data_IF_758382296546
#
_entry.id   IF_758382296546
#
_cell.length_a   1.000
_cell.length_b   1.000
_cell.length_c   1.000
_cell.angle_alpha   90.00
_cell.angle_beta   90.00
_cell.angle_gamma   90.00
#
_symmetry.space_group_name_H-M   'P 1'
#
loop_
_entity.id
_entity.type
_entity.pdbx_description
1 polymer ?
#
# COMPACT_ATOMS: atom_id res chain seq x y z
N UNK A 1 -13.51 20.12 28.64
CA UNK A 1 -14.40 19.79 27.65
C UNK A 1 -15.10 18.68 27.42
N UNK A 2 -14.31 17.38 27.98
CA UNK A 2 -14.61 16.33 27.81
C UNK A 2 -15.48 15.59 28.73
N UNK A 3 -15.40 16.25 30.16
CA UNK A 3 -16.27 15.79 31.44
C UNK A 3 -17.55 16.44 30.80
N UNK A 4 -17.74 17.50 30.31
CA UNK A 4 -18.65 18.38 29.87
C UNK A 4 -19.36 17.60 29.20
N UNK A 5 -19.03 17.16 28.04
CA UNK A 5 -19.98 16.19 26.51
C UNK A 5 -20.51 14.99 27.46
N UNK A 6 -19.19 14.12 28.67
CA UNK A 6 -20.12 13.25 29.01
C UNK A 6 -21.17 13.72 30.36
N UNK A 7 -21.03 14.73 31.06
CA UNK A 7 -21.93 14.92 31.77
C UNK A 7 -23.67 15.68 31.00
N UNK A 8 -23.64 15.94 30.08
CA UNK A 8 -24.68 16.86 29.15
C UNK A 8 -25.19 15.50 28.44
N UNK A 9 -24.29 14.89 27.70
CA UNK A 9 -24.56 13.93 26.78
C UNK A 9 -25.70 12.55 27.76
N UNK A 10 -24.62 11.79 29.01
CA UNK A 10 -25.24 10.60 28.92
C UNK A 10 -25.74 11.11 30.72
N UNK A 11 -25.30 11.86 31.31
CA UNK A 11 -25.98 12.71 32.38
C UNK A 11 -27.45 13.24 31.99
N UNK A 12 -27.53 13.24 31.28
CA UNK A 12 -29.16 14.10 31.05
C UNK A 12 -30.09 13.15 30.72
N UNK A 13 -29.92 12.34 30.03
CA UNK A 13 -30.74 10.92 29.87
C UNK A 13 -30.61 9.83 30.43
N UNK A 14 -29.78 9.95 31.51
CA UNK A 14 -30.32 9.17 32.96
C UNK A 14 -30.52 10.03 33.68
N UNK A 15 -30.85 11.52 33.94
CA UNK A 15 -31.26 12.18 34.90
C UNK A 15 -32.79 11.86 34.50
N UNK A 16 -33.36 12.09 33.24
CA UNK A 16 -34.63 11.61 33.08
C UNK A 16 -35.00 10.89 33.29
N UNK A 17 -34.65 9.65 33.09
CA UNK A 17 -34.70 8.20 33.16
C UNK A 17 -34.96 7.83 34.71
N UNK A 18 -34.11 8.13 35.09
CA UNK A 18 -34.25 8.03 36.48
C UNK A 18 -35.12 8.98 37.56
N UNK A 19 -35.78 9.89 37.45
CA UNK A 19 -36.54 10.58 37.85
C UNK A 19 -38.04 10.11 37.64
N UNK A 20 -38.70 8.81 36.38
CA UNK A 20 -39.47 8.29 35.81
C UNK A 20 -39.35 6.93 36.15
N UNK A 21 -38.61 6.00 36.94
CA UNK A 21 -38.41 4.93 36.54
C UNK A 21 -37.60 4.54 37.92
N UNK A 22 -36.78 5.06 38.57
CA UNK A 22 -36.21 4.83 39.58
C UNK A 22 -34.60 4.33 38.84
N UNK A 23 -33.62 4.65 39.78
CA UNK A 23 -32.38 5.47 39.92
C UNK A 23 -31.69 3.91 39.42
N UNK A 24 -32.00 2.49 39.87
CA UNK A 24 -31.41 1.16 39.46
C UNK A 24 -32.18 0.63 37.91
N UNK A 25 -33.14 1.04 37.36
CA UNK A 25 -33.60 1.08 35.71
C UNK A 25 -33.07 1.96 35.11
N UNK A 26 -33.05 3.16 35.62
CA UNK A 26 -32.28 4.20 34.64
C UNK A 26 -30.61 3.71 34.36
N UNK A 27 -30.21 3.41 35.18
CA UNK A 27 -29.05 3.18 34.92
C UNK A 27 -28.63 1.67 34.19
N UNK A 28 -29.59 0.96 33.72
CA UNK A 28 -29.59 -0.39 33.16
C UNK A 28 -29.97 0.45 31.98
N UNK A 29 -30.82 0.80 31.54
CA UNK A 29 -31.41 1.49 30.38
C UNK A 29 -30.73 2.07 29.30
N UNK A 30 -29.92 3.10 30.41
CA UNK A 30 -29.04 4.27 30.11
C UNK A 30 -27.78 3.17 29.36
N UNK A 31 -26.96 3.08 30.16
CA UNK A 31 -25.63 1.77 30.04
C UNK A 31 -26.57 1.03 28.97
N UNK A 32 -27.58 0.65 28.97
CA UNK A 32 -27.47 -0.66 27.53
C UNK A 32 -27.62 0.42 26.03
N UNK A 33 -28.40 1.46 25.78
CA UNK A 33 -28.17 2.55 25.35
C UNK A 33 -27.27 3.45 24.47
N UNK A 34 -26.32 3.01 25.64
CA UNK A 34 -24.65 3.79 25.86
C UNK A 34 -23.50 2.24 24.68
N UNK A 35 -23.86 1.09 25.29
CA UNK A 35 -23.00 0.03 24.47
C UNK A 35 -23.56 -0.41 23.33
N UNK A 36 -25.00 -0.31 23.28
CA UNK A 36 -25.96 -0.03 21.57
C UNK A 36 -25.53 1.13 20.67
N UNK A 37 -25.08 1.67 21.32
CA UNK A 37 -24.57 2.92 20.66
C UNK A 37 -23.11 2.71 20.18
N UNK A 38 -22.42 2.47 20.86
CA UNK A 38 -20.54 2.37 21.02
C UNK A 38 -20.83 1.18 19.81
N UNK A 39 -21.74 -0.35 20.61
CA UNK A 39 -21.78 -1.35 18.89
C UNK A 39 -22.51 -0.64 17.88
N UNK A 40 -22.79 0.40 17.25
CA UNK A 40 -23.42 0.86 15.82
C UNK A 40 -22.22 1.78 15.71
N UNK A 41 -21.63 2.44 16.50
CA UNK A 41 -20.40 2.92 16.06
C UNK A 41 -19.13 2.47 15.58
N UNK A 42 -18.91 1.41 16.36
CA UNK A 42 -17.85 0.46 16.14
C UNK A 42 -17.97 -0.46 14.47
N UNK A 43 -19.44 -0.63 14.47
CA UNK A 43 -19.99 -1.58 13.76
C UNK A 43 -19.17 -0.51 12.36
N UNK A 44 -19.92 0.24 12.39
CA UNK A 44 -19.32 1.87 11.20
C UNK A 44 -17.95 1.72 10.84
N UNK A 45 -17.30 2.06 11.79
CA UNK A 45 -15.97 2.12 11.68
C UNK A 45 -14.96 0.87 11.59
N UNK A 46 -15.35 -0.11 12.11
CA UNK A 46 -15.27 -1.65 11.79
C UNK A 46 -15.19 -1.56 10.29
N UNK A 47 -16.48 -1.51 9.13
CA UNK A 47 -16.43 -1.82 8.29
C UNK A 47 -16.14 -0.37 7.06
N UNK A 48 -15.84 0.60 7.45
CA UNK A 48 -15.33 2.09 6.73
C UNK A 48 -13.55 1.88 7.19
N UNK A 49 -13.34 1.38 8.18
CA UNK A 49 -11.88 1.16 8.71
C UNK A 49 -11.26 2.85 9.35
N UNK A 50 -12.03 3.62 9.74
CA UNK A 50 -12.31 4.17 10.43
C UNK A 50 -12.59 4.99 11.72
N UNK A 51 -12.27 6.37 11.88
CA UNK A 51 -12.57 6.69 13.46
C UNK A 51 -11.11 6.21 14.62
N UNK A 52 -11.40 5.51 15.47
CA UNK A 52 -10.38 4.89 16.16
C UNK A 52 -9.51 3.63 15.97
N UNK A 53 -9.06 3.81 14.42
CA UNK A 53 -8.50 2.85 13.84
C UNK A 53 -6.96 2.32 14.06
N UNK A 54 -6.09 0.97 13.60
CA UNK A 54 -5.03 0.81 14.25
C UNK A 54 -4.26 1.59 13.03
N UNK A 55 -3.00 1.15 12.95
CA UNK A 55 -2.11 1.21 12.11
C UNK A 55 -2.38 0.94 10.72
N UNK A 56 -2.31 1.95 9.06
CA UNK A 56 -2.81 1.85 8.57
C UNK A 56 -1.54 0.92 7.34
N UNK A 57 -1.74 0.50 6.30
CA UNK A 57 -0.50 -0.53 5.54
C UNK A 57 0.58 0.35 5.22
N UNK A 58 1.77 -0.43 5.34
CA UNK A 58 3.07 0.63 4.83
C UNK A 58 4.33 -0.57 4.64
N UNK A 59 4.90 -0.27 3.37
CA UNK A 59 6.30 -0.52 3.61
C UNK A 59 7.20 -0.70 4.59
N UNK A 60 7.81 -1.61 5.26
CA UNK A 60 8.99 -1.38 6.29
C UNK A 60 9.92 -2.13 5.67
N UNK A 61 10.75 -1.23 5.45
CA UNK A 61 12.46 -1.94 4.95
C UNK A 61 12.93 -2.89 6.15
N UNK A 62 13.19 -4.10 5.40
CA UNK A 62 13.94 -5.08 6.23
C UNK A 62 15.43 -4.64 6.40
N UNK A 63 15.91 -4.49 5.14
CA UNK A 63 17.48 -4.89 4.67
C UNK A 63 17.49 -3.80 3.63
N UNK A 64 18.84 -3.20 3.62
CA UNK A 64 19.49 -2.18 2.54
C UNK A 64 20.53 -3.19 2.25
N UNK A 65 20.82 -3.35 1.12
CA UNK A 65 22.10 -4.49 0.40
C UNK A 65 22.22 -3.00 -0.58
N UNK A 66 24.11 -3.26 -0.50
CA UNK A 66 25.10 -2.37 -1.85
C UNK A 66 25.70 -3.66 -1.85
N UNK A 67 25.40 -3.74 -3.04
CA UNK A 67 26.40 -4.49 -4.45
C UNK A 67 25.82 -5.71 -4.36
N UNK A 68 26.19 -6.56 -3.66
CA UNK A 68 26.20 -8.11 -4.04
C UNK A 68 24.77 -8.79 -3.04
N UNK A 69 23.76 -8.72 -3.80
CA UNK A 69 22.32 -9.54 -2.94
C UNK A 69 22.24 -10.75 -2.42
N UNK A 70 23.44 -11.85 -2.89
CA UNK A 70 23.64 -12.95 -2.31
C UNK A 70 23.92 -12.86 -0.26
N UNK A 71 24.48 -11.74 -0.09
CA UNK A 71 24.80 -11.33 1.17
C UNK A 71 23.73 -10.65 1.58
N UNK A 72 22.23 -10.47 1.50
CA UNK A 72 21.27 -9.94 2.29
C UNK A 72 20.91 -10.97 3.39
N UNK A 73 19.95 -9.99 4.02
CA UNK A 73 19.38 -10.97 5.36
C UNK A 73 17.95 -11.68 4.95
N UNK A 74 18.00 -11.51 4.06
CA UNK A 74 16.87 -11.83 3.46
C UNK A 74 16.84 -13.01 2.42
N UNK A 75 16.51 -14.46 2.57
CA UNK A 75 16.64 -15.57 1.60
C UNK A 75 16.13 -15.14 0.46
N UNK A 76 14.59 -14.48 0.57
CA UNK A 76 13.92 -14.26 -1.21
C UNK A 76 14.96 -13.56 -1.43
N UNK A 77 15.63 -12.39 -0.90
CA UNK A 77 16.14 -11.31 -1.94
C UNK A 77 17.12 -12.23 -2.94
N UNK A 78 18.21 -13.08 -2.32
CA UNK A 78 19.25 -13.73 -2.89
C UNK A 78 18.91 -14.26 -4.26
N UNK A 79 17.39 -14.61 -4.13
CA UNK A 79 16.95 -15.11 -5.91
C UNK A 79 17.04 -14.76 -6.74
N UNK A 80 16.78 -12.85 -6.22
CA UNK A 80 17.03 -12.29 -7.61
C UNK A 80 18.22 -12.07 -8.68
N UNK A 81 18.35 -12.51 -9.51
CA UNK A 81 19.75 -12.43 -10.44
C UNK A 81 20.05 -10.86 -10.38
N UNK A 82 21.24 -11.19 -10.54
CA UNK A 82 21.83 -9.57 -10.62
C UNK A 82 21.73 -8.64 -11.58
N UNK A 83 21.21 -7.69 -11.47
CA UNK A 83 21.04 -6.74 -12.52
C UNK A 83 21.81 -6.82 -13.89
N UNK A 84 23.60 -6.79 -14.00
CA UNK A 84 23.62 -6.48 -15.21
C UNK A 84 24.03 -8.30 -15.93
N UNK A 85 23.43 -9.61 -15.62
CA UNK A 85 22.90 -10.45 -16.21
C UNK A 85 21.64 -10.25 -17.06
N UNK A 86 21.04 -9.34 -16.75
CA UNK A 86 19.61 -9.15 -17.31
C UNK A 86 20.12 -7.73 -18.32
N UNK A 87 19.42 -8.01 -19.27
CA UNK A 87 19.84 -7.63 -20.74
C UNK A 87 19.22 -6.07 -20.24
N UNK A 88 19.31 -4.86 -20.90
CA UNK A 88 19.43 -3.09 -20.95
C UNK A 88 17.85 -3.52 -21.31
N UNK A 89 16.71 -2.32 -20.80
CA UNK A 89 15.66 -1.90 -21.12
C UNK A 89 15.54 -1.61 -22.61
N UNK A 90 16.89 -0.67 -22.94
CA UNK A 90 16.88 0.09 -24.54
C UNK A 90 17.35 -1.33 -25.44
N UNK A 91 18.08 -2.21 -24.75
CA UNK A 91 18.53 -3.47 -25.94
C UNK A 91 17.26 -4.18 -26.22
N UNK A 92 16.35 -4.45 -25.16
CA UNK A 92 14.62 -5.09 -25.13
C UNK A 92 14.30 -4.66 -26.02
N UNK A 93 14.03 -3.29 -26.28
CA UNK A 93 13.20 -2.07 -26.94
C UNK A 93 13.42 -2.60 -28.24
N UNK A 94 15.02 -2.59 -28.84
CA UNK A 94 15.73 -2.42 -29.90
C UNK A 94 15.26 -4.30 -30.34
N UNK A 95 15.83 -4.94 -29.64
CA UNK A 95 15.84 -6.57 -30.16
C UNK A 95 13.77 -6.63 -30.35
N UNK A 96 13.09 -6.09 -29.47
CA UNK A 96 11.90 -6.84 -29.54
C UNK A 96 10.75 -6.51 -30.73
N UNK A 97 11.17 -5.35 -31.33
CA UNK A 97 10.46 -4.84 -32.47
C UNK A 97 9.01 -4.45 -32.45
N UNK A 98 8.35 -4.23 -31.62
CA UNK A 98 7.52 -3.96 -30.53
C UNK A 98 7.04 -2.87 -30.83
N UNK A 99 5.90 -1.95 -32.03
CA UNK A 99 5.45 -0.82 -32.61
C UNK A 99 5.44 0.23 -31.12
N UNK A 100 5.01 -0.37 -30.30
CA UNK A 100 4.33 0.49 -29.02
C UNK A 100 5.78 1.01 -28.43
N UNK A 101 6.86 -0.33 -28.17
CA UNK A 101 7.76 0.17 -27.33
C UNK A 101 8.99 1.09 -28.20
N UNK A 102 8.53 0.73 -29.68
CA UNK A 102 9.61 1.69 -30.16
C UNK A 102 9.27 3.21 -30.89
N UNK A 103 7.87 3.61 -30.50
CA UNK A 103 7.50 4.53 -31.17
C UNK A 103 8.01 5.68 -29.49
N UNK A 104 7.65 4.97 -27.95
CA UNK A 104 8.05 5.35 -27.04
C UNK A 104 9.38 5.82 -26.55
N UNK A 105 10.20 4.89 -26.74
CA UNK A 105 11.62 4.98 -26.40
C UNK A 105 13.02 4.35 -27.80
N UNK A 106 12.55 4.21 -29.02
CA UNK A 106 13.06 4.50 -30.62
C UNK A 106 13.09 5.20 -30.99
N UNK A 107 12.86 6.38 -30.73
CA UNK A 107 12.46 7.39 -31.52
C UNK A 107 13.49 8.56 -31.85
N UNK A 108 13.81 8.90 -33.31
CA UNK A 108 14.60 10.31 -32.90
C UNK A 108 14.61 11.02 -33.52
N UNK A 109 14.11 12.62 -33.24
CA UNK A 109 13.76 13.62 -34.56
C UNK A 109 14.63 13.80 -35.65
N UNK A 110 13.90 14.43 -36.13
CA UNK A 110 14.96 14.66 -37.65
C UNK A 110 14.77 16.03 -37.95
N UNK A 111 15.94 16.54 -38.58
CA UNK A 111 15.79 18.26 -39.13
C UNK A 111 14.56 18.43 -39.54
N UNK A 112 13.55 17.42 -40.40
CA UNK A 112 12.16 18.11 -40.84
C UNK A 112 11.21 18.32 -39.11
N UNK A 113 11.80 17.80 -38.38
CA UNK A 113 10.78 17.67 -37.43
C UNK A 113 11.37 19.41 -36.54
N UNK A 114 12.22 20.15 -36.93
CA UNK A 114 12.59 21.10 -36.26
C UNK A 114 13.32 22.09 -37.71
N UNK A 115 12.55 22.28 -38.21
CA UNK A 115 13.28 23.14 -39.66
C UNK A 115 13.46 24.85 -39.21
N UNK A 116 13.52 24.96 -37.87
CA UNK A 116 13.91 26.69 -37.84
C UNK A 116 15.35 26.42 -36.69
N UNK A 117 16.02 25.31 -36.44
CA UNK A 117 16.75 25.16 -35.56
C UNK A 117 18.06 24.74 -36.96
N UNK A 118 19.31 24.99 -36.57
CA UNK A 118 20.13 24.90 -37.17
C UNK A 118 20.39 23.22 -36.93
N UNK A 119 21.30 22.31 -37.74
CA UNK A 119 21.59 21.05 -37.68
C UNK A 119 22.55 20.62 -36.30
N UNK A 120 23.29 21.44 -36.22
CA UNK A 120 24.56 21.54 -34.66
C UNK A 120 23.20 21.03 -33.54
N UNK A 121 22.09 22.10 -33.20
CA UNK A 121 21.26 21.91 -32.40
C UNK A 121 20.43 20.73 -32.13
N UNK A 122 20.19 20.61 -33.49
CA UNK A 122 19.05 19.07 -33.61
C UNK A 122 19.96 17.63 -33.57
N UNK A 123 21.27 17.80 -33.54
CA UNK A 123 22.11 16.48 -33.69
C UNK A 123 22.02 16.77 -31.53
N UNK A 124 22.64 17.81 -31.22
CA UNK A 124 22.39 17.80 -29.56
C UNK A 124 21.40 17.36 -28.89
N UNK A 125 19.67 17.41 -29.58
CA UNK A 125 18.34 16.95 -29.11
C UNK A 125 18.55 15.63 -28.94
N UNK A 126 19.04 14.91 -30.66
CA UNK A 126 19.00 13.59 -30.86
C UNK A 126 20.06 13.06 -29.88
N UNK A 127 20.80 13.47 -29.53
CA UNK A 127 22.11 12.59 -28.20
C UNK A 127 21.16 12.95 -27.00
N UNK A 128 20.83 13.97 -26.43
CA UNK A 128 20.05 14.00 -25.43
C UNK A 128 18.72 12.53 -25.68
N UNK A 129 17.77 12.43 -26.79
CA UNK A 129 16.57 11.72 -26.54
C UNK A 129 17.90 10.16 -26.87
N UNK A 130 18.12 10.33 -27.47
CA UNK A 130 18.90 8.81 -27.54
C UNK A 130 19.78 8.51 -25.74
N UNK A 131 20.65 9.71 -25.28
CA UNK A 131 20.91 9.08 -23.47
C UNK A 131 19.33 8.77 -22.73
N UNK A 132 18.22 9.39 -23.19
CA UNK A 132 17.09 9.26 -22.31
C UNK A 132 16.83 7.17 -23.18
N UNK A 133 16.96 7.34 -23.85
CA UNK A 133 16.17 5.96 -24.56
C UNK A 133 17.23 4.94 -23.82
N UNK A 134 18.69 5.00 -24.02
CA UNK A 134 19.43 3.86 -23.02
C UNK A 134 19.57 3.65 -21.95
N UNK A 135 19.25 5.34 -21.29
CA UNK A 135 19.27 5.18 -19.81
C UNK A 135 17.71 4.46 -19.05
N UNK A 136 16.52 3.89 -20.25
CA UNK A 136 15.63 3.31 -19.60
C UNK A 136 15.23 2.30 -18.90
N UNK A 137 14.85 2.42 -17.75
CA UNK A 137 14.66 1.08 -16.50
C UNK A 137 13.63 0.26 -17.09
N UNK A 138 13.78 -1.22 -16.88
CA UNK A 138 12.79 -2.58 -17.41
C UNK A 138 11.53 -2.15 -16.29
N UNK A 139 11.50 -1.25 -15.44
CA UNK A 139 10.18 -0.94 -14.41
C UNK A 139 9.48 0.05 -15.39
N UNK A 140 10.18 1.16 -16.63
CA UNK A 140 9.52 1.84 -17.31
C UNK A 140 8.95 1.21 -18.51
N UNK A 141 9.80 0.28 -19.07
CA UNK A 141 9.41 -0.42 -20.22
C UNK A 141 8.53 -1.18 -19.91
N UNK A 142 7.90 -1.74 -18.76
CA UNK A 142 6.93 -2.33 -18.23
C UNK A 142 5.51 -2.15 -18.06
N UNK A 143 5.75 -0.32 -18.17
CA UNK A 143 4.82 0.15 -17.75
C UNK A 143 4.31 0.83 -19.42
N UNK A 144 5.24 0.73 -20.37
CA UNK A 144 4.04 0.95 -21.83
C UNK A 144 4.00 -0.61 -22.14
N UNK A 145 5.04 -1.02 -22.34
CA UNK A 145 4.79 -2.54 -23.37
C UNK A 145 5.50 -3.77 -22.65
N UNK A 146 4.68 -4.27 -21.48
CA UNK A 146 4.49 -5.49 -20.79
C UNK A 146 4.83 -7.02 -21.18
N UNK A 147 4.47 -6.42 -22.24
CA UNK A 147 4.40 -7.68 -23.54
C UNK A 147 6.27 -7.94 -23.63
N UNK A 148 6.67 -6.73 -23.95
CA UNK A 148 8.14 -6.65 -24.06
C UNK A 148 8.97 -7.57 -22.61
N UNK A 149 9.14 -6.93 -21.42
CA UNK A 149 9.30 -7.56 -20.50
C UNK A 149 9.31 -9.37 -20.43
N UNK A 150 7.78 -9.22 -20.21
CA UNK A 150 7.53 -10.82 -20.15
C UNK A 150 8.27 -12.29 -20.77
N UNK A 151 8.22 -11.23 -22.94
CA UNK A 151 9.30 -12.33 -23.16
C UNK A 151 10.43 -12.47 -22.45
N UNK A 152 10.77 -12.03 -22.19
CA UNK A 152 12.31 -11.95 -21.21
C UNK A 152 12.51 -12.72 -20.47
N UNK A 153 11.48 -12.78 -19.89
CA UNK A 153 11.02 -13.86 -18.48
C UNK A 153 10.90 -12.98 -17.13
N UNK A 154 11.13 -11.60 -17.55
CA UNK A 154 10.81 -10.67 -15.89
C UNK A 154 9.70 -11.03 -14.98
N UNK A 155 8.38 -11.71 -15.48
CA UNK A 155 7.35 -11.61 -15.01
C UNK A 155 8.04 -12.74 -14.07
N UNK A 156 8.82 -13.58 -14.11
CA UNK A 156 9.13 -14.88 -13.03
C UNK A 156 10.59 -15.06 -13.07
N UNK A 157 11.21 -14.27 -12.19
CA UNK A 157 12.88 -14.69 -11.71
C UNK A 157 13.06 -15.08 -10.96
N UNK A 158 12.62 -16.39 -10.33
CA UNK A 158 12.80 -17.30 -9.64
C UNK A 158 12.11 -17.05 -8.42
N UNK A 159 10.50 -16.72 -9.04
CA UNK A 159 9.54 -16.17 -8.18
C UNK A 159 9.05 -14.79 -7.80
N UNK A 160 10.16 -13.75 -8.41
CA UNK A 160 10.24 -12.25 -8.43
C UNK A 160 9.85 -11.79 -9.40
N UNK A 161 8.28 -11.07 -9.65
CA UNK A 161 8.08 -10.40 -10.64
C UNK A 161 8.31 -8.92 -10.84
N UNK A 162 8.92 -8.28 -11.84
CA UNK A 162 9.15 -7.02 -12.06
C UNK A 162 7.99 -5.86 -11.91
N UNK A 163 7.97 -5.04 -11.16
CA UNK A 163 6.73 -4.44 -11.10
C UNK A 163 6.86 -2.83 -12.23
N UNK A 164 5.81 -2.67 -13.08
CA UNK A 164 5.82 -1.55 -13.84
C UNK A 164 5.84 -0.51 -12.49
N UNK A 165 6.44 1.16 -13.51
CA UNK A 165 6.43 2.27 -12.68
C UNK A 165 5.04 2.79 -11.68
N UNK A 166 4.10 2.23 -12.83
CA UNK A 166 2.15 2.08 -12.39
C UNK A 166 2.22 2.13 -10.96
N UNK A 167 2.55 1.06 -10.53
CA UNK A 167 2.37 -0.17 -9.69
C UNK A 167 3.76 0.38 -8.45
N UNK A 168 4.57 0.52 -8.66
CA UNK A 168 5.78 0.74 -7.99
C UNK A 168 5.73 1.81 -7.18
N UNK A 169 5.33 2.78 -7.56
CA UNK A 169 5.56 4.01 -6.63
C UNK A 169 5.20 4.35 -4.85
N UNK A 170 4.92 3.80 -4.68
CA UNK A 170 4.81 3.42 -3.12
C UNK A 170 5.84 2.53 -2.49
N UNK A 171 6.27 1.73 -2.82
CA UNK A 171 7.40 1.17 -2.63
C UNK A 171 8.82 2.16 -2.83
N UNK A 172 8.78 2.56 -4.11
CA UNK A 172 9.70 3.04 -4.26
C UNK A 172 9.86 4.83 -3.49
N UNK A 173 8.75 5.75 -3.35
CA UNK A 173 8.62 6.70 -2.39
C UNK A 173 9.09 5.86 -0.93
N UNK A 174 8.92 4.87 -0.63
CA UNK A 174 9.05 4.28 0.80
C UNK A 174 10.61 4.03 0.89
N UNK A 175 11.39 3.52 -0.24
CA UNK A 175 12.82 3.27 -0.74
C UNK A 175 13.79 4.18 -0.30
N UNK A 176 13.37 5.22 -1.24
CA UNK A 176 13.85 6.54 -0.98
C UNK A 176 14.08 7.24 0.31
N UNK A 177 12.78 7.54 0.87
CA UNK A 177 13.02 7.81 2.84
C UNK A 177 14.08 7.33 3.24
N UNK A 178 13.75 6.03 3.45
CA UNK A 178 14.67 5.00 4.18
C UNK A 178 15.68 4.69 3.62
N UNK A 179 16.30 5.40 2.16
CA UNK A 179 17.85 5.43 2.04
C UNK A 179 18.43 7.15 2.46
N UNK A 180 17.51 7.78 2.19
CA UNK A 180 17.92 8.99 3.07
C UNK A 180 18.20 9.33 4.05
N UNK A 181 17.36 8.80 4.68
CA UNK A 181 17.59 8.11 6.27
C UNK A 181 18.85 7.52 6.79
N UNK A 182 20.09 6.95 5.94
CA UNK A 182 21.09 6.28 6.20
C UNK A 182 22.12 7.41 5.49
N UNK A 183 22.61 7.92 5.99
CA UNK A 183 23.88 9.24 5.82
C UNK A 183 24.92 8.32 5.82
N UNK A 184 25.34 7.03 5.80
CA UNK A 184 26.32 6.22 5.70
C UNK A 184 26.36 5.30 4.67
N UNK A 185 25.23 5.99 3.81
CA UNK A 185 25.19 5.48 1.86
C UNK A 185 25.95 6.18 1.21
N UNK A 186 25.80 7.71 2.02
CA UNK A 186 26.22 8.80 0.88
C UNK A 186 25.53 9.28 0.49
N UNK A 187 23.98 9.33 0.59
CA UNK A 187 22.97 10.00 -0.36
C UNK A 187 22.62 11.30 0.63
N UNK A 188 22.44 12.08 0.24
CA UNK A 188 21.80 13.55 0.81
C UNK A 188 21.10 13.99 0.14
N UNK A 189 20.35 14.05 -1.56
CA UNK A 189 19.39 14.11 -1.93
C UNK A 189 19.05 13.28 -2.91
N UNK A 190 17.49 13.14 -3.03
CA UNK A 190 16.89 12.14 -4.55
C UNK A 190 17.47 12.49 -5.22
N UNK A 191 18.57 13.64 -5.45
CA UNK A 191 18.86 13.50 -6.92
C UNK A 191 20.33 12.90 -7.09
N UNK A 192 21.24 12.40 -5.98
CA UNK A 192 22.27 12.09 -5.92
C UNK A 192 22.13 10.39 -6.76
N UNK A 193 21.02 10.00 -6.75
CA UNK A 193 20.43 8.67 -6.86
C UNK A 193 19.50 8.52 -8.23
N UNK A 194 19.35 7.53 -9.19
CA UNK A 194 18.42 7.01 -9.95
C UNK A 194 17.82 5.73 -9.66
N UNK A 195 16.29 5.91 -9.84
CA UNK A 195 15.50 4.65 -8.94
C UNK A 195 16.25 3.68 -10.68
N UNK A 196 16.12 2.26 -9.94
CA UNK A 196 16.56 1.28 -11.50
C UNK A 196 14.66 0.83 -11.64
N UNK A 197 14.90 -0.49 -10.87
CA UNK A 197 13.69 -1.44 -11.26
C UNK A 197 13.08 -1.78 -9.79
N UNK A 198 12.04 -2.02 -10.13
CA UNK A 198 11.44 -2.13 -8.73
C UNK A 198 10.60 -4.03 -8.69
N UNK A 199 10.86 -4.36 -7.58
CA UNK A 199 10.60 -6.23 -8.03
C UNK A 199 9.27 -6.46 -6.39
N UNK A 200 8.68 -7.47 -6.64
CA UNK A 200 8.11 -7.76 -5.69
C UNK A 200 7.83 -9.41 -5.73
N UNK A 201 7.68 -9.91 -4.67
CA UNK A 201 7.61 -11.51 -4.56
C UNK A 201 6.66 -12.04 -3.31
N UNK A 202 5.83 -12.65 -3.66
CA UNK A 202 4.65 -13.15 -2.48
C UNK A 202 3.44 -12.78 -2.71
N UNK A 203 2.80 -12.33 -1.26
CA UNK A 203 1.04 -11.72 -1.34
C UNK A 203 0.10 -12.75 -1.77
N UNK A 204 -0.90 -12.14 -2.35
CA UNK A 204 -1.83 -12.81 -2.43
C UNK A 204 -2.00 -13.13 -3.93
N UNK A 205 -2.54 -13.89 -4.76
CA UNK A 205 -2.64 -14.01 -5.95
C UNK A 205 -3.28 -13.63 -6.25
N UNK A 206 -2.64 -12.52 -7.61
CA UNK A 206 -3.30 -11.60 -8.62
C UNK A 206 -3.88 -12.82 -9.72
N UNK A 207 -5.13 -11.84 -10.02
CA UNK A 207 -5.77 -11.86 -11.41
C UNK A 207 -5.15 -12.22 -12.80
N UNK A 208 -5.04 -13.40 -13.21
CA UNK A 208 -3.83 -13.27 -14.92
C UNK A 208 -4.60 -12.03 -15.60
N UNK A 209 -4.00 -11.28 -16.46
CA UNK A 209 -4.31 -10.37 -17.96
C UNK A 209 -5.69 -10.35 -18.58
N UNK A 210 -5.94 -12.04 -18.62
CA UNK A 210 -7.16 -12.12 -19.55
C UNK A 210 -7.83 -13.02 -18.53
N UNK A 211 -8.66 -12.77 -17.31
CA UNK A 211 -8.95 -13.62 -16.89
C UNK A 211 -10.62 -14.44 -17.61
N UNK A 212 -10.64 -15.24 -17.67
CA UNK A 212 -12.30 -15.66 -17.79
C UNK A 212 -12.77 -15.59 -16.25
N UNK A 213 -14.39 -15.24 -16.45
CA UNK A 213 -15.44 -15.12 -15.39
C UNK A 213 -15.13 -16.11 -14.14
N UNK A 214 -14.34 -17.81 -14.74
CA UNK A 214 -14.31 -18.80 -13.35
C UNK A 214 -13.10 -18.44 -12.75
N UNK A 215 -12.27 -17.74 -13.38
CA UNK A 215 -10.64 -17.32 -13.01
C UNK A 215 -11.15 -16.25 -12.02
N UNK A 216 -12.01 -15.39 -11.91
CA UNK A 216 -12.74 -14.26 -10.89
C UNK A 216 -13.11 -15.08 -9.61
N UNK A 217 -13.90 -15.84 -10.22
CA UNK A 217 -14.89 -16.45 -9.30
C UNK A 217 -13.70 -17.29 -8.20
N UNK A 218 -13.29 -18.17 -8.94
CA UNK A 218 -12.28 -18.70 -7.58
C UNK A 218 -11.47 -18.14 -7.16
N UNK A 219 -10.72 -17.36 -7.78
CA UNK A 219 -9.79 -16.40 -6.95
C UNK A 219 -10.89 -15.69 -5.89
N UNK A 220 -11.82 -15.37 -5.89
CA UNK A 220 -12.57 -14.65 -5.17
C UNK A 220 -12.91 -15.55 -3.81
N UNK A 221 -13.32 -16.87 -3.76
CA UNK A 221 -13.51 -17.84 -3.00
C UNK A 221 -12.24 -18.00 -2.34
N UNK A 222 -11.14 -18.20 -2.97
CA UNK A 222 -9.82 -18.74 -2.56
C UNK A 222 -9.63 -17.62 -1.85
N UNK A 223 -9.37 -16.56 -1.85
CA UNK A 223 -8.92 -15.43 -1.51
C UNK A 223 -9.78 -15.11 -0.24
N UNK A 224 -11.12 -15.14 -0.26
CA UNK A 224 -11.84 -15.33 1.11
C UNK A 224 -11.35 -16.41 2.13
N UNK A 225 -11.22 -17.41 1.37
CA UNK A 225 -11.08 -18.20 2.50
C UNK A 225 -9.52 -18.58 3.35
N UNK A 226 -8.59 -17.61 2.38
CA UNK A 226 -7.91 -17.07 2.87
C UNK A 226 -7.52 -16.73 4.31
N UNK A 227 -7.59 -17.03 5.99
CA UNK A 227 -7.60 -16.48 6.90
C UNK A 227 -5.88 -15.52 7.12
N UNK A 228 -4.93 -16.14 6.84
CA UNK A 228 -3.89 -15.34 6.43
C UNK A 228 -3.18 -14.97 5.66
N UNK A 229 -2.75 -13.77 5.94
CA UNK A 229 -2.17 -12.71 4.41
C UNK A 229 -1.17 -13.62 4.36
N UNK A 230 -0.75 -13.83 3.12
CA UNK A 230 1.33 -14.15 2.49
C UNK A 230 1.63 -12.93 2.56
N UNK A 231 3.02 -13.33 3.29
CA UNK A 231 4.13 -12.07 3.33
C UNK A 231 4.45 -11.92 1.91
N UNK A 232 4.48 -10.41 1.70
CA UNK A 232 4.68 -9.86 0.04
C UNK A 232 6.02 -8.70 0.21
N UNK A 233 6.91 -9.35 -0.54
CA UNK A 233 8.20 -8.43 -0.35
C UNK A 233 8.33 -8.05 -1.49
N UNK A 234 8.99 -6.46 -1.52
CA UNK A 234 9.20 -5.47 -2.46
C UNK A 234 10.64 -4.96 -2.32
N UNK A 235 11.30 -5.31 -3.69
CA UNK A 235 12.48 -4.91 -3.72
C UNK A 235 13.05 -3.57 -4.83
N UNK A 236 13.19 -2.54 -4.44
CA UNK A 236 13.58 -1.35 -5.26
C UNK A 236 15.38 -0.84 -5.24
N UNK A 237 15.66 -1.14 -5.89
CA UNK A 237 17.33 -1.07 -7.09
C UNK A 237 17.31 0.52 -6.94
N UNK A 238 18.24 1.26 -6.40
CA UNK A 238 19.02 2.34 -6.85
C UNK A 238 20.50 2.29 -7.43
N UNK A 239 20.79 3.37 -8.14
CA UNK A 239 22.61 3.23 -8.18
C UNK A 239 22.57 4.99 -8.23
N UNK A 240 23.83 4.94 -7.65
CA UNK A 240 24.65 6.79 -7.92
C UNK A 240 24.23 7.37 -9.50
N UNK A 241 24.50 8.25 -9.02
CA UNK A 241 23.75 9.65 -10.56
C UNK A 241 25.40 10.28 -10.29
N UNK A 242 26.16 10.48 -11.71
CA UNK A 242 27.39 11.07 -12.01
C UNK A 242 26.86 12.21 -11.73
N UNK A 243 27.22 13.18 -10.70
CA UNK A 243 27.34 14.76 -10.62
C UNK A 243 27.84 15.56 -11.75
N UNK A 244 26.43 16.00 -12.54
CA UNK A 244 26.66 16.87 -13.72
C UNK A 244 26.52 18.23 -13.33
N UNK A 245 27.74 19.24 -13.98
CA UNK A 245 27.40 20.40 -13.84
C UNK A 245 26.31 21.24 -14.28
N UNK A 246 24.92 21.76 -13.09
CA UNK A 246 23.54 22.42 -13.44
C UNK A 246 24.19 24.19 -14.11
N UNK A 247 24.35 24.05 -15.14
CA UNK A 247 24.09 25.58 -15.93
C UNK A 247 22.79 26.56 -15.61
N UNK A 248 23.36 27.55 -14.84
CA UNK A 248 21.85 28.35 -14.27
C UNK A 248 20.81 28.92 -16.37
N UNK A 249 19.91 28.76 -15.78
CA UNK A 249 18.58 28.80 -17.32
C UNK A 249 19.15 28.25 -18.58
N UNK A 250 19.77 26.73 -18.36
CA UNK A 250 19.85 25.81 -19.14
C UNK A 250 18.78 24.53 -18.18
N UNK A 251 17.86 23.66 -19.02
CA UNK A 251 17.12 22.66 -18.63
C UNK A 251 17.81 21.63 -17.83
N UNK A 252 17.47 21.24 -16.68
CA UNK A 252 18.66 20.08 -15.82
C UNK A 252 19.19 19.33 -16.81
N UNK A 253 20.44 18.89 -16.17
CA UNK A 253 20.79 17.98 -17.43
C UNK A 253 20.24 16.32 -16.97
N UNK A 254 20.23 15.34 -18.09
CA UNK A 254 19.47 14.14 -17.27
C UNK A 254 20.51 13.53 -15.96
N UNK A 255 19.67 13.08 -15.19
CA UNK A 255 20.53 11.99 -14.46
C UNK A 255 21.02 11.27 -15.11
N UNK A 256 22.45 10.96 -15.07
CA UNK A 256 23.13 9.24 -15.93
C UNK A 256 23.84 8.78 -14.70
N UNK A 257 23.23 7.33 -14.97
CA UNK A 257 23.82 6.26 -13.86
C UNK A 257 25.20 6.41 -13.79
N UNK A 258 25.94 6.07 -12.60
CA UNK A 258 27.66 5.71 -12.72
C UNK A 258 27.29 4.43 -12.46
N UNK A 259 28.01 3.32 -13.66
CA UNK A 259 28.12 2.45 -13.35
C UNK A 259 29.46 2.23 -12.78
N UNK A 260 30.60 2.48 -12.37
CA UNK A 260 31.49 2.02 -11.30
C UNK A 260 30.82 1.65 -9.72
N UNK A 261 29.94 2.47 -9.62
CA UNK A 261 29.24 2.00 -8.13
C UNK A 261 28.39 1.46 -7.71
N UNK A 262 28.03 0.88 -7.11
CA UNK A 262 26.92 -0.80 -6.64
C UNK A 262 26.12 -0.35 -6.38
N UNK A 263 25.15 -0.93 -6.96
CA UNK A 263 23.71 -1.08 -7.18
C UNK A 263 23.07 -1.05 -5.87
N UNK A 264 22.23 -0.38 -5.04
CA UNK A 264 21.66 -0.89 -3.65
C UNK A 264 20.59 -0.93 -3.55
N UNK A 265 20.67 -2.39 -3.29
CA UNK A 265 18.49 -2.92 -3.07
C UNK A 265 18.16 -2.88 -2.09
N UNK A 266 17.21 -1.84 -1.93
CA UNK A 266 16.12 -2.15 -0.85
C UNK A 266 15.08 -2.58 -0.99
N UNK A 267 15.19 -3.83 0.75
CA UNK A 267 14.43 -4.83 0.27
C UNK A 267 13.39 -4.24 1.33
N UNK A 268 11.77 -4.43 1.09
CA UNK A 268 10.70 -4.14 1.98
C UNK A 268 9.88 -5.15 2.09
N UNK A 269 9.06 -5.62 3.44
CA UNK A 269 8.14 -5.95 3.21
C UNK A 269 6.66 -5.41 3.84
N UNK A 270 5.71 -5.89 3.09
CA UNK A 270 4.71 -4.99 3.07
C UNK A 270 4.07 -5.36 4.38
N UNK A 271 3.29 -4.56 5.28
CA UNK A 271 3.03 -4.54 6.76
C UNK A 271 1.42 -4.00 6.16
N UNK A 272 0.41 -4.88 6.36
CA UNK A 272 -1.03 -5.07 6.07
C UNK A 272 -1.36 -4.11 7.62
N UNK A 273 -0.74 -3.76 8.65
CA UNK A 273 -0.92 -3.17 9.83
C UNK A 273 -2.40 -3.50 10.42
N UNK A 274 -3.07 -3.13 11.18
CA UNK A 274 -4.11 -3.22 12.07
C UNK A 274 -5.42 -2.62 12.04
N UNK A 275 -5.50 -1.84 10.96
CA UNK A 275 -6.47 -1.05 10.61
C UNK A 275 -7.97 -1.14 11.02
N UNK A 276 -8.54 -2.27 11.10
CA UNK A 276 -9.74 -2.99 11.68
C UNK A 276 -10.13 -3.72 12.45
N UNK A 277 -8.66 -3.70 13.43
CA UNK A 277 -8.56 -4.62 14.38
C UNK A 277 -8.97 -4.02 15.62
N UNK A 278 -8.56 -2.72 16.11
CA UNK A 278 -9.65 -2.01 17.07
C UNK A 278 -10.71 -1.58 16.70
N UNK A 279 -11.02 -0.98 16.10
CA UNK A 279 -13.08 -0.98 15.90
C UNK A 279 -13.50 -2.07 16.03
N UNK A 280 -12.88 -3.54 15.65
CA UNK A 280 -13.25 -4.41 15.50
C UNK A 280 -13.83 -5.15 17.08
N UNK A 281 -12.64 -4.79 18.33
CA UNK A 281 -12.23 -5.41 19.55
C UNK A 281 -13.95 -4.33 20.13
N UNK A 282 -13.83 -2.94 19.90
CA UNK A 282 -14.78 -2.31 20.81
C UNK A 282 -16.12 -2.48 19.72
N UNK A 283 -16.11 -2.81 18.70
CA UNK A 283 -17.93 -3.44 18.35
C UNK A 283 -18.04 -4.56 19.18
N UNK A 284 -17.41 -5.60 19.22
CA UNK A 284 -17.95 -7.08 19.82
C UNK A 284 -17.42 -6.62 21.63
N UNK A 285 -16.97 -5.69 22.30
CA UNK A 285 -17.05 -5.90 22.99
C UNK A 285 -17.87 -4.96 23.44
N UNK A 286 -18.46 -3.96 23.15
CA UNK A 286 -19.98 -3.32 23.53
C UNK A 286 -21.19 -3.77 23.02
N UNK A 287 -21.16 -4.86 21.84
CA UNK A 287 -22.02 -5.47 21.52
C UNK A 287 -22.57 -6.95 22.71
N UNK A 288 -21.48 -7.77 22.94
CA UNK A 288 -21.43 -8.27 24.23
C UNK A 288 -22.02 -7.66 25.65
N UNK A 289 -21.56 -6.50 25.83
CA UNK A 289 -22.37 -5.54 26.87
C UNK A 289 -23.74 -4.84 26.81
N UNK A 290 -24.24 -5.10 25.58
CA UNK A 290 -25.04 -4.26 25.28
C UNK A 290 -26.42 -5.90 25.38
N UNK A 291 -25.79 -6.78 24.80
CA UNK A 291 -26.30 -7.97 25.10
C UNK A 291 -26.98 -8.95 26.50
N UNK A 292 -25.53 -8.08 26.88
CA UNK A 292 -25.76 -8.95 28.72
C UNK A 292 -26.83 -7.66 29.23
N UNK A 293 -27.05 -6.23 29.20
CA UNK A 293 -27.83 -5.39 29.56
C UNK A 293 -29.10 -5.83 29.19
N UNK A 294 -29.54 -5.92 27.99
CA UNK A 294 -30.37 -6.22 27.54
C UNK A 294 -31.08 -7.64 27.73
N UNK A 295 -30.40 -8.79 28.28
CA UNK A 295 -30.46 -9.70 28.84
C UNK A 295 -31.51 -9.08 30.64
N UNK A 296 -30.54 -8.55 30.84
CA UNK A 296 -31.10 -7.84 32.53
C UNK A 296 -31.89 -7.86 32.54
N UNK A 297 -32.77 -6.84 31.45
CA UNK A 297 -33.60 -5.78 31.78
C UNK A 297 -34.41 -6.87 31.35
N UNK A 298 -34.50 -7.98 30.08
CA UNK A 298 -35.65 -8.96 29.69
C UNK A 298 -36.38 -9.70 31.05
N UNK A 299 -34.84 -9.66 31.90
CA UNK A 299 -35.25 -11.07 32.81
C UNK A 299 -36.42 -10.34 34.21
N UNK A 300 -36.08 -9.20 34.18
CA UNK A 300 -36.71 -7.67 34.93
C UNK A 300 -38.05 -7.68 34.78
N UNK A 301 -37.84 -7.71 33.33
CA UNK A 301 -39.37 -6.97 32.71
C UNK A 301 -40.07 -8.85 32.77
N UNK A 302 -39.72 -9.54 32.96
CA UNK A 302 -40.58 -11.04 33.03
C UNK A 302 -40.88 -10.87 34.75
N UNK A 303 -39.90 -10.62 35.61
CA UNK A 303 -40.53 -10.63 37.21
C UNK A 303 -41.33 -9.56 37.41
N UNK A 304 -41.51 -8.25 36.92
CA UNK A 304 -42.61 -7.56 37.42
C UNK A 304 -43.82 -7.88 36.44
N UNK A 305 -44.18 -8.93 35.21
CA UNK A 305 -45.07 -8.95 34.84
C UNK A 305 -45.78 -10.19 35.25
N UNK A 306 -44.55 -10.94 36.04
CA UNK A 306 -45.03 -11.91 37.41
C UNK A 306 -45.69 -11.73 38.13
N UNK A 307 -45.30 -10.67 39.47
CA UNK A 307 -46.12 -9.83 40.19
C UNK A 307 -47.22 -9.37 39.99
N UNK A 308 -47.16 -8.21 38.73
CA UNK A 308 -48.63 -7.83 38.36
C UNK A 308 -49.35 -8.98 38.82
N UNK A 309 -49.38 -10.29 37.70
CA UNK A 309 -50.42 -11.26 37.64
C UNK A 309 -51.14 -11.83 39.00
N UNK A 310 -49.90 -12.15 39.50
CA UNK A 310 -49.92 -12.34 41.29
C UNK A 310 -51.38 -11.09 42.16
N UNK A 311 -50.51 -9.94 41.98
CA UNK A 311 -51.59 -8.76 42.76
C UNK A 311 -53.11 -8.65 41.89
N UNK A 312 -52.90 -9.15 40.58
CA UNK A 312 -53.89 -8.62 40.05
C UNK A 312 -54.73 -10.18 40.39
N UNK A 313 -54.87 -11.32 40.82
CA UNK A 313 -54.85 -12.61 41.27
C UNK A 313 -55.49 -12.55 42.64
N UNK A 314 -54.90 -11.81 43.34
CA UNK A 314 -55.06 -11.61 44.70
C UNK A 314 -56.12 -10.43 44.82
N UNK A 315 -56.42 -9.96 43.78
CA UNK A 315 -57.37 -8.43 44.25
C UNK A 315 -58.61 -8.67 43.43
N UNK A 316 -58.81 -10.26 42.69
CA UNK A 316 -60.28 -10.53 42.05
C UNK A 316 -60.21 -11.70 43.30
#
# INVERSE_FOLDING_TARGET
VVGTGVAVLIGSVWLVVATNTGIRHATLVVLAGLMGWMAILGSAWWMYGSGWKGADPSWQTVDINVGDLNASGVAEARLLPDPDELPSAYEMVVASGDPRANAEFNTLPTEADYPDLPPAEVAEIQADIQLRNETLTRSELAAVAPGVTRGYGLDDLAGWKLLPTTRSGDAQAQAVADVLAHPDLGYNSAADFKLLDAYTIGGKPELSEDPNRWDRISLWVTNTARITHPIRYSLVQLQQVIDQPEVPGMAPPRPVVDTGEPVVSVVMVRDLGTRRLRPALVTIGSALIFLALCYWLHVRDKELMARRREFEASTS
#
